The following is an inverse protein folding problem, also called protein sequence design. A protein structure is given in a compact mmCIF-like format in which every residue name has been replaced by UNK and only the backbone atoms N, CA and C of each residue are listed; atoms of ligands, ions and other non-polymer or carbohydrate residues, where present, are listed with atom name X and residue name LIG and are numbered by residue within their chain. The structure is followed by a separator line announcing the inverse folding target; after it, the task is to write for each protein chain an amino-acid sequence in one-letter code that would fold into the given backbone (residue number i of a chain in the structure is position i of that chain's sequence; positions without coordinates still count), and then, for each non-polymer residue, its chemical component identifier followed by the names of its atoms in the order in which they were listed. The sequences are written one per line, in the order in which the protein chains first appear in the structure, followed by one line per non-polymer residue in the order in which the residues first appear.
data_IF_999380313981
#
_entry.id   IF_999380313981
#
_cell.length_a   1.000
_cell.length_b   1.000
_cell.length_c   1.000
_cell.angle_alpha   90.00
_cell.angle_beta   90.00
_cell.angle_gamma   90.00
#
_symmetry.space_group_name_H-M   'P 1'
#
loop_
_entity.id
_entity.type
_entity.pdbx_description
1 polymer ?
#
# COMPACT_ATOMS: atom_id res chain seq x y z
N UNK A 1 40.52 18.39 41.17
CA UNK A 1 39.74 16.85 40.76
C UNK A 1 38.17 17.14 40.80
N UNK A 2 37.82 17.93 41.76
CA UNK A 2 36.66 18.18 41.84
C UNK A 2 35.87 18.38 40.48
N UNK A 3 36.19 19.36 39.45
CA UNK A 3 35.68 20.29 38.80
C UNK A 3 35.27 19.04 37.69
N UNK A 4 36.03 17.77 37.58
CA UNK A 4 35.78 16.39 36.27
C UNK A 4 34.79 16.19 37.03
N UNK A 5 34.42 15.80 37.83
CA UNK A 5 33.57 14.69 38.76
C UNK A 5 31.85 15.62 38.32
N UNK A 6 32.06 17.22 38.80
CA UNK A 6 31.02 17.80 38.05
C UNK A 6 30.73 18.00 36.95
N UNK A 7 31.23 17.74 36.06
CA UNK A 7 31.14 17.72 34.66
C UNK A 7 31.06 16.54 34.17
N UNK A 8 31.16 15.61 34.67
CA UNK A 8 30.63 14.34 34.27
C UNK A 8 29.09 14.29 34.77
N UNK A 9 28.84 14.64 36.21
CA UNK A 9 27.49 14.71 36.56
C UNK A 9 26.70 15.27 35.45
N UNK A 10 27.08 16.57 35.48
CA UNK A 10 25.97 17.45 34.31
C UNK A 10 25.96 16.72 32.98
N UNK A 11 26.65 16.10 32.58
CA UNK A 11 26.90 15.35 31.47
C UNK A 11 25.73 14.10 31.04
N UNK A 12 25.95 13.38 32.55
CA UNK A 12 24.71 11.95 32.70
C UNK A 12 23.64 12.59 32.84
N UNK A 13 23.36 14.08 33.53
CA UNK A 13 21.52 14.03 33.43
C UNK A 13 21.27 14.69 32.31
N UNK A 14 21.84 14.86 31.21
CA UNK A 14 21.61 15.45 29.97
C UNK A 14 21.32 14.00 28.75
N UNK A 15 21.00 12.69 29.51
CA UNK A 15 20.46 11.58 28.56
C UNK A 15 19.19 11.30 29.21
N UNK A 16 18.33 12.09 29.01
CA UNK A 16 16.89 11.59 28.69
C UNK A 16 16.64 10.72 28.23
N UNK A 17 16.06 9.31 28.72
CA UNK A 17 15.73 8.27 28.34
C UNK A 17 14.11 8.73 27.16
N UNK A 18 14.91 8.42 26.19
CA UNK A 18 13.39 8.32 24.60
C UNK A 18 13.36 6.80 25.05
N UNK A 19 11.88 6.83 25.96
CA UNK A 19 10.66 5.85 26.00
C UNK A 19 10.36 5.77 24.52
N UNK A 20 10.70 4.73 23.89
CA UNK A 20 9.82 5.10 22.16
C UNK A 20 8.38 4.20 22.42
N UNK A 21 7.86 4.74 22.15
CA UNK A 21 6.31 4.34 22.67
C UNK A 21 5.94 3.93 21.03
N UNK A 22 6.44 2.84 21.24
CA UNK A 22 6.17 1.24 19.80
C UNK A 22 4.88 1.78 19.53
N UNK A 23 4.22 2.48 19.24
CA UNK A 23 2.74 2.79 18.48
C UNK A 23 2.50 1.47 17.74
N UNK A 24 1.36 1.09 18.57
CA UNK A 24 1.01 -0.26 17.93
C UNK A 24 0.70 -0.25 16.35
N UNK A 25 1.03 -1.35 16.07
CA UNK A 25 0.62 -1.43 14.08
C UNK A 25 -0.62 -1.25 13.70
N UNK A 26 -1.03 -0.42 13.20
CA UNK A 26 -1.93 -0.21 12.63
C UNK A 26 -2.60 -1.07 11.57
N UNK A 27 -3.87 -1.39 11.63
CA UNK A 27 -4.69 -2.06 10.52
C UNK A 27 -4.71 -1.45 8.72
N UNK A 28 -4.18 -2.08 7.74
CA UNK A 28 -4.34 -1.48 6.61
C UNK A 28 -5.41 -2.64 6.15
N UNK A 29 -6.12 -1.69 5.29
CA UNK A 29 -7.13 -2.07 4.13
C UNK A 29 -6.95 -1.57 2.94
N UNK A 30 -6.53 -2.44 2.32
CA UNK A 30 -6.56 -2.09 0.39
C UNK A 30 -7.82 -2.31 0.34
N UNK A 31 -8.77 -1.41 -0.73
CA UNK A 31 -9.25 -1.32 -1.44
C UNK A 31 -9.19 -1.50 -3.27
N UNK A 32 -9.02 -2.39 -3.95
CA UNK A 32 -9.57 -2.16 -5.21
C UNK A 32 -10.57 -2.38 -6.36
N UNK A 33 -10.65 -1.68 -6.93
CA UNK A 33 -12.13 -1.46 -7.72
C UNK A 33 -11.88 -1.79 -8.75
N UNK A 34 -11.95 -3.06 -10.01
CA UNK A 34 -11.51 -3.03 -11.20
C UNK A 34 -12.26 -2.16 -12.35
N UNK A 35 -12.04 -1.71 -13.29
CA UNK A 35 -12.53 -0.47 -14.32
C UNK A 35 -13.44 0.77 -13.85
N UNK A 36 -13.14 1.01 -12.40
CA UNK A 36 -13.44 2.44 -11.82
C UNK A 36 -12.98 3.28 -12.32
N UNK A 37 -13.89 4.41 -13.09
CA UNK A 37 -13.13 5.60 -13.49
C UNK A 37 -13.75 6.61 -12.07
N UNK A 38 -13.20 7.67 -11.88
CA UNK A 38 -13.60 9.66 -11.32
C UNK A 38 -15.21 9.35 -11.84
N UNK A 39 -16.08 8.42 -11.97
CA UNK A 39 -17.40 8.78 -12.08
C UNK A 39 -18.37 8.63 -11.19
N UNK A 40 -17.95 9.08 -9.83
CA UNK A 40 -18.24 8.71 -8.65
C UNK A 40 -18.65 10.21 -8.15
N UNK A 41 -19.48 10.20 -6.86
CA UNK A 41 -20.11 11.56 -5.98
C UNK A 41 -19.05 12.18 -5.98
N UNK A 42 -17.29 11.63 -4.93
CA UNK A 42 -16.62 12.20 -4.59
C UNK A 42 -15.52 13.27 -5.73
N UNK A 43 -15.68 12.77 -7.08
CA UNK A 43 -15.05 13.49 -8.12
C UNK A 43 -16.26 14.70 -8.73
N UNK A 44 -17.30 14.48 -7.95
CA UNK A 44 -18.35 15.66 -8.76
C UNK A 44 -19.27 14.65 -9.49
N UNK A 45 -19.24 14.11 -10.00
CA UNK A 45 -20.06 13.11 -10.48
C UNK A 45 -21.87 12.63 -10.10
N UNK A 46 -22.84 13.47 -10.54
CA UNK A 46 -24.31 13.35 -10.05
C UNK A 46 -24.87 12.07 -10.28
N UNK A 47 -24.68 11.45 -10.93
CA UNK A 47 -25.03 9.93 -12.12
C UNK A 47 -24.72 8.61 -10.93
N UNK A 48 -23.54 8.34 -10.56
CA UNK A 48 -23.50 7.15 -9.39
C UNK A 48 -23.99 7.21 -8.55
N UNK A 49 -24.49 6.32 -7.48
CA UNK A 49 -24.34 6.64 -6.36
C UNK A 49 -23.79 6.07 -5.19
N UNK A 50 -22.78 6.85 -4.77
CA UNK A 50 -22.10 6.19 -3.73
C UNK A 50 -21.21 6.71 -2.59
N UNK A 51 -22.46 6.64 -1.43
CA UNK A 51 -22.58 7.28 -0.55
C UNK A 51 -21.37 7.03 0.70
N UNK A 52 -21.50 5.51 0.65
CA UNK A 52 -20.14 5.06 1.44
C UNK A 52 -18.63 5.79 0.60
N UNK A 53 -18.67 5.32 -0.32
CA UNK A 53 -17.31 6.23 -0.76
C UNK A 53 -17.02 7.97 -0.88
N UNK A 54 -18.19 8.60 -0.89
CA UNK A 54 -18.11 10.27 -0.47
C UNK A 54 -17.85 10.33 0.87
N UNK A 55 -18.71 9.42 1.77
CA UNK A 55 -18.35 9.35 3.36
C UNK A 55 -16.87 8.92 3.41
N UNK A 56 -15.89 7.78 2.76
CA UNK A 56 -14.81 7.65 3.34
C UNK A 56 -13.88 8.59 2.52
N UNK A 57 -14.25 9.25 1.58
CA UNK A 57 -13.05 10.56 1.07
C UNK A 57 -13.47 11.95 1.79
N UNK A 58 -14.71 12.31 2.21
CA UNK A 58 -14.80 12.96 3.83
C UNK A 58 -13.94 12.45 4.92
N UNK A 59 -13.72 11.62 5.10
CA UNK A 59 -12.79 11.50 6.29
C UNK A 59 -11.13 11.54 5.81
N UNK A 60 -11.01 11.46 4.74
CA UNK A 60 -9.71 11.24 4.59
C UNK A 60 -9.06 12.28 3.71
N UNK A 61 -8.36 11.38 2.78
CA UNK A 61 -7.52 12.16 1.95
C UNK A 61 -8.27 12.07 1.01
N UNK A 62 -8.79 13.07 -0.45
CA UNK A 62 -8.88 12.46 -1.90
C UNK A 62 -8.01 13.29 -2.80
N UNK A 63 -7.39 12.46 -3.51
CA UNK A 63 -6.32 12.44 -4.78
C UNK A 63 -6.88 12.73 -5.99
N UNK A 64 -7.62 13.88 -5.74
CA UNK A 64 -7.75 14.45 -7.62
C UNK A 64 -6.90 13.80 -9.31
N UNK A 65 -5.61 13.18 -8.74
CA UNK A 65 -4.41 13.77 -9.91
C UNK A 65 -4.24 12.19 -9.47
N UNK A 66 -4.76 11.17 -9.10
CA UNK A 66 -3.86 9.60 -9.55
C UNK A 66 -4.10 9.12 -10.54
N UNK A 67 -3.34 8.27 -11.22
CA UNK A 67 -3.15 7.84 -12.37
C UNK A 67 -2.44 6.33 -12.41
N UNK A 68 -2.70 5.54 -12.86
CA UNK A 68 -2.29 3.94 -13.05
C UNK A 68 -1.50 4.43 -14.33
N UNK A 69 -0.27 3.06 -14.00
CA UNK A 69 0.61 3.06 -15.06
C UNK A 69 0.61 2.37 -16.69
N UNK A 70 -0.62 1.88 -16.75
CA UNK A 70 -1.12 0.92 -17.90
C UNK A 70 -2.64 1.00 -17.48
N UNK A 71 -3.52 1.16 -18.60
CA UNK A 71 -4.34 1.07 -18.37
C UNK A 71 -5.08 -0.09 -18.66
N UNK A 72 -4.37 -1.56 -18.44
CA UNK A 72 -5.04 -2.81 -18.03
C UNK A 72 -4.68 -3.34 -17.09
N UNK A 73 -6.00 -4.07 -16.58
CA UNK A 73 -6.15 -4.70 -15.17
C UNK A 73 -4.97 -5.22 -14.51
N UNK A 74 -4.12 -6.62 -15.30
CA UNK A 74 -3.08 -7.19 -15.18
C UNK A 74 -1.72 -6.03 -14.57
N UNK A 75 -1.08 -5.60 -15.60
CA UNK A 75 0.04 -4.76 -15.46
C UNK A 75 -0.19 -3.74 -14.53
N UNK A 76 -1.56 -3.07 -14.73
CA UNK A 76 -1.33 -1.75 -13.36
C UNK A 76 -1.73 -2.15 -12.24
N UNK A 77 -2.27 -3.20 -11.96
CA UNK A 77 -2.55 -4.54 -10.85
C UNK A 77 -0.72 -5.02 -10.26
N UNK A 78 0.11 -5.36 -10.88
CA UNK A 78 1.54 -5.81 -11.03
C UNK A 78 2.06 -4.99 -10.40
N UNK A 79 1.86 -3.56 -10.92
CA UNK A 79 2.60 -2.52 -11.01
C UNK A 79 2.22 -1.93 -9.50
N UNK A 80 1.39 -1.73 -8.92
CA UNK A 80 0.80 -1.46 -7.65
C UNK A 80 0.89 -1.73 -6.70
N UNK A 81 1.16 -3.47 -7.03
CA UNK A 81 1.60 -4.53 -5.79
C UNK A 81 3.09 -4.39 -5.06
N UNK A 82 3.74 -4.13 -6.79
CA UNK A 82 5.05 -4.67 -6.77
C UNK A 82 5.87 -3.30 -6.14
N UNK A 83 5.12 -2.26 -6.17
CA UNK A 83 5.88 -0.94 -6.16
C UNK A 83 7.08 -0.07 -7.39
N UNK A 84 6.59 -1.12 -8.58
CA UNK A 84 7.58 -0.57 -9.84
C UNK A 84 6.55 -0.73 -11.10
N UNK A 85 7.56 -0.14 -11.79
CA UNK A 85 6.63 0.64 -13.06
C UNK A 85 6.82 -0.93 -14.44
N UNK A 86 5.66 -0.89 -14.71
CA UNK A 86 5.49 -2.29 -15.82
C UNK A 86 6.87 -2.00 -16.78
N UNK A 87 7.49 -0.93 -17.27
CA UNK A 87 8.80 -1.46 -17.70
C UNK A 87 10.08 -2.47 -16.85
N UNK A 88 9.68 -2.63 -15.32
CA UNK A 88 10.60 -2.89 -14.72
C UNK A 88 9.88 -4.64 -14.46
N UNK A 89 8.91 -4.82 -13.99
CA UNK A 89 8.02 -5.88 -14.60
C UNK A 89 8.03 -6.52 -15.36
N UNK A 90 7.97 -6.27 -16.86
CA UNK A 90 8.02 -6.72 -17.74
C UNK A 90 6.50 -7.65 -18.53
N UNK A 91 5.57 -6.99 -17.52
CA UNK A 91 3.95 -7.26 -17.99
C UNK A 91 3.39 -5.95 -18.58
N UNK A 92 2.84 -6.01 -19.58
CA UNK A 92 2.55 -5.42 -20.45
C UNK A 92 1.00 -5.34 -20.99
N UNK A 93 0.76 -6.80 -21.21
CA UNK A 93 -0.38 -7.42 -21.60
C UNK A 93 -1.32 -8.32 -20.89
N UNK A 94 -2.35 -8.73 -20.65
CA UNK A 94 -2.87 -9.57 -20.36
C UNK A 94 -2.15 -11.39 -20.54
N UNK A 95 -1.19 -11.34 -19.91
CA UNK A 95 -0.78 -12.51 -19.83
C UNK A 95 -1.04 -14.10 -20.18
N UNK A 96 -0.90 -14.67 -21.15
CA UNK A 96 -1.60 -15.77 -21.47
C UNK A 96 -1.93 -16.63 -20.06
N UNK A 97 -3.40 -17.72 -20.19
CA UNK A 97 -4.36 -18.54 -19.25
C UNK A 97 -3.01 -19.14 -18.09
N UNK A 98 -1.93 -19.46 -18.61
CA UNK A 98 -1.03 -20.00 -17.84
C UNK A 98 0.01 -19.60 -16.59
N UNK A 99 -0.47 -17.80 -16.41
CA UNK A 99 -0.15 -16.90 -15.39
C UNK A 99 -1.24 -16.16 -15.02
N UNK A 100 -1.88 -16.74 -15.42
CA UNK A 100 -3.76 -15.68 -14.74
C UNK A 100 -4.29 -16.04 -14.01
N UNK A 101 -3.75 -17.54 -13.81
CA UNK A 101 -4.99 -18.10 -12.88
C UNK A 101 -3.67 -18.72 -11.28
N UNK A 102 -3.86 -17.46 -10.06
CA UNK A 102 -2.73 -18.09 -8.96
C UNK A 102 -2.61 -19.36 -8.74
N UNK A 103 -1.58 -19.97 -8.30
CA UNK A 103 -1.29 -20.48 -7.25
C UNK A 103 -0.75 -20.12 -6.32
N UNK A 104 0.23 -18.80 -6.11
CA UNK A 104 1.18 -17.42 -5.77
C UNK A 104 2.17 -17.08 -6.69
N UNK A 105 1.10 -16.09 -7.10
CA UNK A 105 2.09 -15.25 -7.70
C UNK A 105 2.78 -15.50 -8.88
N UNK A 106 2.76 -16.44 -9.80
CA UNK A 106 3.89 -16.59 -11.12
C UNK A 106 3.57 -15.86 -11.99
N UNK A 107 4.39 -14.69 -12.53
CA UNK A 107 4.57 -13.99 -13.97
C UNK A 107 5.55 -13.01 -13.95
N UNK A 108 6.18 -13.01 -13.14
CA UNK A 108 7.82 -12.59 -13.10
C UNK A 108 9.11 -13.32 -12.97
N UNK A 109 9.68 -13.32 -14.82
CA UNK A 109 10.69 -14.01 -14.64
C UNK A 109 11.48 -14.14 -13.14
N UNK A 110 11.80 -15.65 -13.19
CA UNK A 110 11.78 -16.22 -11.60
C UNK A 110 13.22 -15.74 -10.87
N UNK A 111 13.97 -14.71 -11.20
CA UNK A 111 14.98 -13.76 -10.61
C UNK A 111 14.93 -12.69 -10.02
N UNK A 112 13.33 -12.12 -9.80
CA UNK A 112 13.32 -10.54 -8.95
C UNK A 112 12.37 -10.98 -7.39
N UNK A 113 13.60 -11.42 -6.54
CA UNK A 113 12.59 -11.67 -5.04
C UNK A 113 13.09 -10.14 -4.53
N UNK A 114 11.74 -9.02 -4.99
CA UNK A 114 11.36 -8.00 -4.31
C UNK A 114 10.54 -8.06 -3.22
N UNK A 115 10.30 -7.33 -2.22
CA UNK A 115 9.29 -7.68 -1.33
C UNK A 115 8.08 -6.93 -1.74
N UNK A 116 7.19 -7.33 -1.98
CA UNK A 116 5.50 -6.81 -2.39
C UNK A 116 4.87 -6.22 -0.98
N UNK A 117 3.94 -5.85 -1.58
CA UNK A 117 3.37 -5.29 -0.22
C UNK A 117 2.65 -6.20 0.52
N UNK A 118 2.34 -7.04 0.10
CA UNK A 118 1.92 -8.37 1.16
C UNK A 118 3.06 -9.15 2.12
N UNK A 119 3.84 -9.30 1.04
CA UNK A 119 4.97 -9.63 1.62
C UNK A 119 5.81 -8.98 2.48
N UNK A 120 5.61 -7.67 2.27
CA UNK A 120 6.11 -6.42 3.39
C UNK A 120 5.31 -6.73 4.66
N UNK A 121 3.93 -5.95 4.32
CA UNK A 121 2.99 -6.88 5.86
C UNK A 121 3.45 -7.93 6.26
N UNK A 122 3.59 -9.00 5.71
CA UNK A 122 3.99 -10.37 6.77
C UNK A 122 5.30 -10.50 7.37
N UNK A 123 6.12 -9.54 6.42
CA UNK A 123 7.35 -9.65 7.18
C UNK A 123 7.77 -8.18 8.22
N UNK A 124 6.67 -7.64 8.34
CA UNK A 124 6.26 -6.68 9.67
C UNK A 124 5.39 -7.07 10.87
N UNK A 125 5.09 -8.49 10.77
CA UNK A 125 4.47 -9.41 11.31
C UNK A 125 3.10 -9.34 11.46
N UNK A 126 2.66 -8.41 10.41
CA UNK A 126 1.15 -8.59 10.36
C UNK A 126 0.32 -9.59 9.80
N UNK A 127 -0.90 -9.78 9.88
CA UNK A 127 -1.86 -10.91 8.80
C UNK A 127 -1.78 -10.23 7.50
N UNK A 128 -1.88 -10.95 6.89
CA UNK A 128 -2.61 -10.52 5.25
C UNK A 128 -3.44 -11.50 5.17
N UNK A 129 -5.13 -11.01 4.80
CA UNK A 129 -5.88 -11.61 3.79
C UNK A 129 -6.03 -11.33 2.81
N UNK A 130 -6.82 -11.77 1.41
CA UNK A 130 -6.89 -11.13 0.57
C UNK A 130 -8.09 -12.02 0.20
N UNK A 131 -9.77 -11.06 -0.45
CA UNK A 131 -10.52 -12.00 -0.78
C UNK A 131 -11.13 -10.34 -1.84
N UNK A 132 -11.56 -11.55 -2.87
CA UNK A 132 -12.12 -10.93 -4.33
C UNK A 132 -13.43 -11.30 -4.22
N UNK A 133 -13.71 -10.24 -3.39
CA UNK A 133 -15.76 -9.47 -3.83
C UNK A 133 -16.18 -9.19 -5.07
N UNK A 134 -17.40 -9.53 -5.44
CA UNK A 134 -17.85 -8.82 -6.29
C UNK A 134 -18.78 -7.75 -5.70
N UNK A 135 -18.33 -6.50 -5.76
CA UNK A 135 -19.46 -5.33 -5.47
C UNK A 135 -21.14 -5.82 -6.08
N UNK A 136 -22.39 -5.37 -5.14
CA UNK A 136 -23.57 -5.79 -5.44
C UNK A 136 -23.85 -4.30 -5.39
N UNK A 137 -23.68 -3.25 -6.66
CA UNK A 137 -24.28 -2.42 -6.13
C UNK A 137 -25.18 -1.60 -6.81
#
# INVERSE_FOLDING_TARGET
MALRFLVIALLSAFVIPHSSFAAQPLNVLFIAVNDLRQEIGCYGAEHMKTPHLDQLAASGMLFERAYCQVAVCNPSRNSVLSGTRPDTTGIFDKVNKEQSVCPEWHGIKAGFRRKRLISAVRQAGMRSSETLGAARF
#
